data_IF_580956767737
#
_entry.id   IF_580956767737
#
_cell.length_a   1.000
_cell.length_b   1.000
_cell.length_c   1.000
_cell.angle_alpha   90.00
_cell.angle_beta   90.00
_cell.angle_gamma   90.00
#
_symmetry.space_group_name_H-M   'P 1'
#
loop_
_entity.id
_entity.type
_entity.pdbx_description
1 polymer ?
#
# COMPACT_ATOMS: atom_id res chain seq x y z
N UNK A 1 -2.78 -20.74 41.78
CA UNK A 1 -3.75 -21.18 41.07
C UNK A 1 -3.48 -19.68 39.78
N UNK A 2 -4.30 -18.81 40.45
CA UNK A 2 -4.97 -17.60 39.72
C UNK A 2 -3.41 -16.57 38.88
N UNK A 3 -2.29 -16.53 39.64
CA UNK A 3 -0.78 -16.01 38.91
C UNK A 3 -0.74 -17.00 37.82
N UNK A 4 -0.75 -17.85 37.80
CA UNK A 4 -0.47 -18.92 36.11
C UNK A 4 -2.35 -18.40 35.19
N UNK A 5 -2.83 -17.99 35.21
CA UNK A 5 -4.16 -17.84 34.07
C UNK A 5 -3.29 -16.56 33.66
N UNK A 6 -3.09 -15.59 34.66
CA UNK A 6 -2.44 -14.49 34.52
C UNK A 6 -1.35 -13.94 33.59
N UNK A 7 -0.20 -15.49 33.55
CA UNK A 7 0.73 -15.26 33.04
C UNK A 7 0.59 -15.82 31.44
N UNK A 8 -0.25 -16.56 31.49
CA UNK A 8 -0.74 -17.35 30.22
C UNK A 8 -1.20 -16.25 28.83
N UNK A 9 -2.20 -15.34 29.87
CA UNK A 9 -2.76 -14.08 28.91
C UNK A 9 -1.86 -13.33 28.39
N UNK A 10 -1.08 -13.10 29.25
CA UNK A 10 -0.04 -12.01 28.85
C UNK A 10 0.74 -12.57 27.31
N UNK A 11 1.28 -13.83 27.25
CA UNK A 11 1.42 -14.35 26.64
C UNK A 11 1.11 -14.53 25.52
N UNK A 12 -0.40 -14.91 24.63
CA UNK A 12 -1.28 -14.69 23.57
C UNK A 12 -1.33 -13.14 23.07
N UNK A 13 -1.26 -11.97 24.39
CA UNK A 13 -1.21 -10.54 23.73
C UNK A 13 0.21 -10.27 22.67
N UNK A 14 1.38 -10.55 23.01
CA UNK A 14 2.73 -10.37 22.14
C UNK A 14 2.38 -10.91 20.95
N UNK A 15 1.97 -12.71 20.94
CA UNK A 15 1.89 -13.16 19.90
C UNK A 15 0.95 -12.49 18.85
N UNK A 16 0.05 -11.92 19.02
CA UNK A 16 -0.81 -11.28 18.00
C UNK A 16 0.29 -9.95 17.01
N UNK A 17 1.14 -9.56 18.17
CA UNK A 17 1.61 -8.47 17.48
C UNK A 17 2.58 -8.24 15.97
N UNK A 18 2.85 -9.69 15.20
CA UNK A 18 3.96 -9.64 14.08
C UNK A 18 3.46 -10.76 13.06
N UNK A 19 2.33 -9.83 12.88
CA UNK A 19 1.99 -9.96 11.43
C UNK A 19 2.57 -8.91 10.56
N UNK A 20 3.77 -9.20 9.87
CA UNK A 20 4.17 -8.81 8.66
C UNK A 20 3.33 -9.03 7.32
N UNK A 21 2.76 -7.76 7.24
CA UNK A 21 1.74 -8.16 5.99
C UNK A 21 3.66 -7.86 5.00
N UNK A 22 3.53 -8.88 4.64
CA UNK A 22 4.39 -9.05 3.29
C UNK A 22 4.19 -8.29 2.26
N UNK A 23 4.34 -7.41 2.08
CA UNK A 23 4.48 -6.72 1.37
C UNK A 23 5.51 -6.37 -0.28
N UNK A 24 5.16 -6.50 -1.43
CA UNK A 24 6.36 -5.81 -2.33
C UNK A 24 6.24 -4.89 -3.08
N UNK A 25 7.33 -4.64 -3.66
CA UNK A 25 7.33 -3.38 -4.87
C UNK A 25 6.92 -3.40 -6.02
N UNK A 26 6.48 -2.66 -6.71
CA UNK A 26 6.12 -2.56 -8.30
C UNK A 26 6.94 -1.27 -8.39
N UNK A 27 7.21 -0.66 -9.87
CA UNK A 27 6.94 0.11 -10.35
C UNK A 27 5.95 0.44 -11.19
N UNK A 28 5.09 1.45 -11.14
CA UNK A 28 4.05 1.46 -12.04
C UNK A 28 4.18 2.86 -12.80
N UNK A 29 3.37 2.83 -14.50
CA UNK A 29 3.38 3.65 -15.12
C UNK A 29 2.36 4.53 -14.69
N UNK A 30 2.49 6.09 -14.83
CA UNK A 30 1.24 6.95 -14.46
C UNK A 30 0.47 6.81 -15.92
N UNK A 31 -0.37 7.15 -15.85
CA UNK A 31 -1.30 6.99 -17.32
C UNK A 31 -1.99 8.37 -17.47
N UNK A 32 -2.36 8.50 -16.26
CA UNK A 32 -3.29 10.20 -16.08
C UNK A 32 -3.02 10.93 -15.01
N UNK A 33 -2.70 12.10 -14.94
CA UNK A 33 -3.19 13.00 -13.99
C UNK A 33 -4.40 14.09 -13.90
N UNK A 34 -5.12 14.21 -12.97
CA UNK A 34 -6.11 15.31 -12.74
C UNK A 34 -6.28 15.85 -11.63
N UNK A 35 -6.26 17.00 -11.62
CA UNK A 35 -6.43 18.41 -11.08
C UNK A 35 -8.00 17.88 -10.44
N UNK A 36 -8.02 17.44 -8.68
CA UNK A 36 -9.39 17.69 -8.29
C UNK A 36 -9.93 18.99 -7.92
N UNK A 37 -11.26 19.27 -7.57
CA UNK A 37 -11.65 20.36 -7.06
C UNK A 37 -11.43 20.81 -5.33
N UNK A 38 -11.21 19.64 -4.92
CA UNK A 38 -10.77 20.00 -3.24
C UNK A 38 -8.92 20.23 -3.41
N UNK A 39 -8.25 20.82 -4.81
CA UNK A 39 -7.43 21.10 -4.83
C UNK A 39 -6.08 20.12 -4.35
N UNK A 40 -6.76 18.62 -4.53
CA UNK A 40 -5.73 17.18 -4.73
C UNK A 40 -5.71 16.95 -6.40
N UNK A 41 -4.18 16.04 -6.36
CA UNK A 41 -4.00 15.61 -7.11
C UNK A 41 -4.31 14.03 -7.56
N UNK A 42 -5.43 13.63 -8.30
CA UNK A 42 -5.79 11.66 -8.81
C UNK A 42 -4.12 11.75 -9.87
N UNK A 43 -3.52 10.75 -8.90
CA UNK A 43 -3.38 9.41 -10.33
C UNK A 43 -3.21 9.15 -10.34
N UNK A 44 -3.55 8.65 -11.88
CA UNK A 44 -4.13 7.43 -12.28
C UNK A 44 -2.92 6.50 -12.91
N UNK A 45 -2.76 5.43 -12.42
CA UNK A 45 -1.12 4.14 -12.87
C UNK A 45 -1.65 2.80 -12.68
N UNK A 46 -0.81 2.19 -13.59
CA UNK A 46 -0.59 1.02 -14.20
C UNK A 46 0.53 -0.26 -13.76
N UNK A 47 0.36 -1.33 -13.68
CA UNK A 47 1.34 -1.88 -13.07
C UNK A 47 1.54 -3.42 -13.11
N UNK A 48 1.78 -4.40 -14.16
CA UNK A 48 2.20 -5.67 -14.11
C UNK A 48 2.63 -6.51 -12.81
N UNK A 49 2.35 -7.37 -12.48
CA UNK A 49 2.75 -8.61 -11.88
C UNK A 49 3.64 -9.70 -12.82
N UNK A 50 4.53 -10.34 -12.23
CA UNK A 50 5.10 -11.54 -12.53
C UNK A 50 4.62 -12.25 -13.68
N UNK A 51 3.02 -12.42 -13.44
CA UNK A 51 2.01 -13.23 -14.03
C UNK A 51 1.55 -12.57 -15.10
N UNK A 52 2.15 -11.48 -15.60
CA UNK A 52 1.71 -10.78 -16.68
C UNK A 52 -0.03 -10.18 -16.35
N UNK A 53 -0.47 -9.93 -15.30
CA UNK A 53 -1.76 -9.18 -14.54
C UNK A 53 -1.59 -8.55 -15.02
N UNK A 54 -2.21 -7.37 -15.46
CA UNK A 54 -2.05 -6.00 -14.88
C UNK A 54 -3.31 -5.44 -14.06
N UNK A 55 -2.72 -4.41 -13.19
CA UNK A 55 -3.39 -4.02 -12.30
C UNK A 55 -3.51 -2.68 -12.98
N UNK A 56 -4.84 -1.85 -12.47
CA UNK A 56 -5.07 -0.32 -12.55
C UNK A 56 -5.52 0.34 -11.44
N UNK A 57 -5.30 1.10 -11.11
CA UNK A 57 -5.64 2.29 -9.56
C UNK A 57 -5.26 3.36 -9.78
N UNK A 58 -5.70 3.95 -8.80
CA UNK A 58 -6.02 5.69 -8.79
C UNK A 58 -5.42 6.29 -7.04
N UNK A 59 -5.04 6.82 -6.82
CA UNK A 59 -4.80 7.44 -5.39
C UNK A 59 -4.90 9.05 -5.80
N UNK A 60 -5.37 9.51 -4.51
CA UNK A 60 -5.50 11.16 -4.54
C UNK A 60 -4.12 11.67 -3.41
N UNK A 61 -3.74 12.46 -4.31
CA UNK A 61 -2.44 13.02 -3.67
C UNK A 61 -2.73 14.35 -3.05
N UNK A 62 -1.99 14.62 -2.18
CA UNK A 62 -1.90 16.14 -1.52
C UNK A 62 -1.15 17.39 -2.32
N UNK A 63 -1.34 18.31 -2.36
CA UNK A 63 -0.53 19.43 -2.79
C UNK A 63 0.48 19.32 -2.40
N UNK A 64 1.49 19.04 -1.70
CA UNK A 64 2.18 19.34 -0.64
C UNK A 64 3.28 18.15 -1.15
N UNK A 65 3.02 17.01 -1.65
CA UNK A 65 3.39 15.85 -2.52
C UNK A 65 3.85 15.91 -3.53
N UNK A 66 5.33 15.68 -3.74
CA UNK A 66 5.88 15.85 -5.14
C UNK A 66 5.28 14.29 -5.83
N UNK A 67 5.26 14.10 -7.06
CA UNK A 67 4.40 12.91 -8.00
C UNK A 67 5.74 12.96 -8.79
N UNK A 68 6.17 11.83 -9.45
CA UNK A 68 7.10 11.52 -10.71
C UNK A 68 6.62 11.80 -11.75
N UNK A 69 7.15 12.12 -12.79
CA UNK A 69 6.68 12.29 -14.06
C UNK A 69 6.23 11.41 -15.44
N UNK A 70 6.61 9.92 -14.93
CA UNK A 70 6.39 8.74 -16.03
C UNK A 70 6.04 7.77 -14.80
N UNK A 71 7.00 7.53 -13.62
CA UNK A 71 6.20 5.94 -12.64
C UNK A 71 6.68 6.38 -11.30
N UNK A 72 6.41 5.99 -10.58
CA UNK A 72 6.08 6.16 -9.01
C UNK A 72 5.96 4.22 -8.59
N UNK A 73 6.49 4.22 -7.28
CA UNK A 73 6.95 2.90 -7.01
C UNK A 73 5.88 2.70 -5.55
N UNK A 74 4.56 1.47 -6.42
CA UNK A 74 3.76 1.01 -5.64
C UNK A 74 3.83 -0.34 -4.92
N UNK A 75 3.47 -0.16 -3.37
CA UNK A 75 3.43 -0.78 -2.61
C UNK A 75 2.27 -1.86 -2.90
N UNK A 76 2.21 -3.05 -2.47
CA UNK A 76 1.10 -3.93 -2.87
C UNK A 76 0.86 -5.48 -2.21
N UNK A 77 0.00 -5.55 -2.00
CA UNK A 77 -0.22 -7.43 -1.17
C UNK A 77 0.24 -8.34 -2.07
N UNK A 78 1.11 -8.92 -2.54
CA UNK A 78 0.46 -9.87 -3.26
C UNK A 78 -0.64 -11.15 -3.28
N UNK A 79 -0.87 -11.42 -2.45
CA UNK A 79 -2.41 -11.83 -1.67
C UNK A 79 -3.55 -11.09 -2.68
N UNK A 80 -3.11 -9.92 -2.18
CA UNK A 80 -4.16 -9.27 -3.11
C UNK A 80 -4.01 -7.78 -3.59
N UNK A 81 -3.37 -7.81 -4.91
CA UNK A 81 -2.80 -6.39 -5.34
C UNK A 81 -3.80 -5.08 -5.57
N UNK A 82 -4.91 -5.56 -5.32
CA UNK A 82 -5.92 -4.22 -5.22
C UNK A 82 -5.43 -3.77 -4.03
N UNK A 83 -5.28 -4.14 -2.85
CA UNK A 83 -4.67 -3.56 -1.97
C UNK A 83 -3.18 -2.66 -1.85
N UNK A 84 -2.82 -1.77 -2.53
CA UNK A 84 -1.64 -1.27 -2.99
C UNK A 84 -1.95 0.09 -2.61
N UNK A 85 -0.73 0.86 -2.82
CA UNK A 85 -0.56 2.36 -2.36
C UNK A 85 1.06 3.35 -2.80
N UNK A 86 0.52 4.23 -3.04
CA UNK A 86 1.97 4.56 -3.77
C UNK A 86 2.94 5.50 -3.07
N UNK A 87 4.03 4.98 -3.29
CA UNK A 87 5.10 5.87 -2.58
C UNK A 87 5.84 6.74 -2.84
N UNK A 88 5.86 7.98 -2.50
CA UNK A 88 5.76 9.40 -3.35
C UNK A 88 7.04 9.92 -2.10
N UNK A 89 7.79 10.77 -3.10
CA UNK A 89 9.34 11.15 -1.61
C UNK A 89 8.89 12.04 -1.17
#
# INVERSE_FOLDING_TARGET
MKKWMMMAAVLLVVMAGCSEKNTLLAKAHIVERKALANGRLRVNYIFTLDNHTTIKDSADVDRERVVPHDSVTVRFSPKDPSQNSLQLP
#
